data_IF_834845502785
#
_entry.id   IF_834845502785
#
_cell.length_a   1.000
_cell.length_b   1.000
_cell.length_c   1.000
_cell.angle_alpha   90.00
_cell.angle_beta   90.00
_cell.angle_gamma   90.00
#
_symmetry.space_group_name_H-M   'P 1'
#
loop_
_entity.id
_entity.type
_entity.pdbx_description
1 polymer ?
#
# COMPACT_ATOMS: atom_id res chain seq x y z
N UNK A 1 -10.36 9.32 21.18
CA UNK A 1 -9.86 7.93 20.03
C UNK A 1 -10.84 7.58 19.17
N UNK A 2 -11.88 7.73 19.05
CA UNK A 2 -13.12 7.34 18.50
C UNK A 2 -12.66 7.83 16.68
N UNK A 3 -12.18 8.89 17.11
CA UNK A 3 -12.44 9.54 15.22
C UNK A 3 -11.57 9.15 14.33
N UNK A 4 -10.27 8.34 15.08
CA UNK A 4 -8.93 7.82 14.30
C UNK A 4 -9.32 7.04 13.45
N UNK A 5 -10.68 6.00 13.86
CA UNK A 5 -11.10 4.58 13.29
C UNK A 5 -12.30 5.13 12.09
N UNK A 6 -13.00 5.61 12.57
CA UNK A 6 -14.01 6.14 11.34
C UNK A 6 -13.16 6.76 9.99
N UNK A 7 -11.97 7.66 10.37
CA UNK A 7 -11.47 7.93 8.98
C UNK A 7 -10.34 6.97 8.42
N UNK A 8 -10.17 5.74 9.07
CA UNK A 8 -9.18 5.29 8.36
C UNK A 8 -10.35 4.42 7.74
N UNK A 9 -11.07 3.57 8.13
CA UNK A 9 -12.22 3.05 7.45
C UNK A 9 -12.94 3.70 6.14
N UNK A 10 -12.84 4.80 6.26
CA UNK A 10 -13.70 5.73 5.18
C UNK A 10 -12.37 5.83 4.03
N UNK A 11 -10.97 6.00 4.34
CA UNK A 11 -10.30 6.12 3.73
C UNK A 11 -9.72 4.39 3.03
N UNK A 12 -10.03 3.09 3.68
CA UNK A 12 -10.36 2.26 3.00
C UNK A 12 -11.04 1.84 2.13
N UNK A 13 -12.43 2.25 2.26
CA UNK A 13 -13.59 1.87 1.79
C UNK A 13 -13.63 2.80 0.55
N UNK A 14 -12.95 3.87 0.37
CA UNK A 14 -12.65 4.72 -0.70
C UNK A 14 -11.92 4.16 -1.83
N UNK A 15 -10.11 3.83 -1.10
CA UNK A 15 -9.23 2.92 -1.82
C UNK A 15 -10.25 1.70 -2.33
N UNK A 16 -10.76 1.08 -1.93
CA UNK A 16 -11.02 -0.46 -2.18
C UNK A 16 -11.96 -0.04 -3.57
N UNK A 17 -13.32 1.11 -3.59
CA UNK A 17 -14.16 1.25 -4.26
C UNK A 17 -13.24 1.82 -5.60
N UNK A 18 -12.56 2.88 -5.40
CA UNK A 18 -11.59 3.49 -7.05
C UNK A 18 -11.01 2.18 -7.35
N UNK A 19 -10.02 1.10 -6.45
CA UNK A 19 -9.30 0.02 -7.24
C UNK A 19 -10.16 -0.86 -7.52
N UNK A 20 -11.56 -0.84 -6.96
CA UNK A 20 -12.76 -1.61 -8.31
C UNK A 20 -12.94 -1.49 -9.31
N UNK A 21 -13.07 -0.26 -9.37
CA UNK A 21 -13.66 0.93 -10.98
C UNK A 21 -12.46 0.77 -12.18
N UNK A 22 -11.26 0.67 -11.49
CA UNK A 22 -10.21 0.47 -12.07
C UNK A 22 -9.81 -1.08 -12.64
N UNK A 23 -10.46 -1.77 -12.06
CA UNK A 23 -10.20 -3.00 -12.24
C UNK A 23 -11.17 -3.11 -13.37
N UNK A 24 -12.56 -2.71 -13.35
CA UNK A 24 -13.47 -2.87 -14.55
C UNK A 24 -13.24 -2.31 -15.50
N UNK A 25 -12.67 -1.60 -15.51
CA UNK A 25 -12.08 -0.63 -17.08
C UNK A 25 -10.70 -1.39 -17.22
N UNK A 26 -10.02 -1.93 -16.45
CA UNK A 26 -8.51 -2.94 -16.82
C UNK A 26 -9.17 -4.25 -17.82
N UNK A 27 -10.57 -4.52 -17.29
CA UNK A 27 -10.97 -5.96 -17.58
C UNK A 27 -11.50 -5.70 -19.03
N UNK A 28 -12.23 -4.66 -19.62
CA UNK A 28 -12.87 -3.87 -20.75
C UNK A 28 -11.94 -4.08 -21.29
N UNK A 29 -10.37 -3.21 -21.30
CA UNK A 29 -9.42 -3.06 -22.20
C UNK A 29 -8.53 -4.36 -22.65
N UNK A 30 -8.25 -5.88 -21.34
CA UNK A 30 -8.40 -6.98 -21.66
C UNK A 30 -9.24 -7.81 -22.79
N UNK A 31 -10.39 -7.53 -22.76
CA UNK A 31 -11.50 -8.10 -23.25
C UNK A 31 -11.24 -7.49 -24.89
N UNK A 32 -11.40 -6.03 -24.97
CA UNK A 32 -11.02 -5.61 -26.14
C UNK A 32 -9.67 -6.47 -27.17
N UNK A 33 -8.75 -7.25 -26.02
CA UNK A 33 -7.31 -7.34 -26.02
C UNK A 33 -6.93 -8.54 -26.72
N UNK A 34 -8.58 -9.44 -26.20
CA UNK A 34 -8.79 -11.00 -25.97
C UNK A 34 -7.99 -11.74 -25.38
N UNK A 35 -7.33 -10.78 -24.14
CA UNK A 35 -6.35 -11.34 -23.07
C UNK A 35 -7.20 -11.23 -22.00
N UNK A 36 -7.23 -12.49 -21.98
CA UNK A 36 -8.23 -13.56 -21.05
C UNK A 36 -7.87 -14.65 -19.91
N UNK A 37 -6.47 -13.87 -19.26
CA UNK A 37 -6.02 -14.55 -18.90
C UNK A 37 -6.29 -14.42 -16.92
N UNK A 38 -7.11 -14.02 -17.18
CA UNK A 38 -7.58 -13.24 -15.71
C UNK A 38 -9.18 -14.08 -15.59
N UNK A 39 -9.56 -14.95 -17.14
CA UNK A 39 -11.13 -15.44 -16.65
C UNK A 39 -10.80 -16.67 -17.40
N UNK A 40 -10.81 -17.74 -16.63
CA UNK A 40 -10.20 -18.81 -16.87
C UNK A 40 -11.27 -19.63 -17.86
N UNK A 41 -13.02 -19.00 -17.95
CA UNK A 41 -13.45 -19.77 -18.56
C UNK A 41 -14.05 -19.04 -19.97
N UNK A 42 -13.34 -17.71 -20.05
CA UNK A 42 -13.78 -16.80 -21.08
C UNK A 42 -12.31 -17.20 -22.04
N UNK A 43 -11.06 -17.98 -22.01
CA UNK A 43 -10.27 -18.42 -21.79
C UNK A 43 -10.38 -19.19 -22.66
N UNK A 44 -10.87 -20.47 -22.06
CA UNK A 44 -11.50 -21.70 -22.60
C UNK A 44 -12.53 -21.87 -23.95
N UNK A 45 -13.23 -20.67 -23.87
CA UNK A 45 -14.21 -20.36 -24.92
C UNK A 45 -14.12 -19.66 -25.91
N UNK A 46 -13.12 -18.77 -25.86
CA UNK A 46 -11.75 -17.44 -26.30
C UNK A 46 -11.92 -17.73 -27.98
N UNK A 47 -12.46 -19.16 -28.64
CA UNK A 47 -11.97 -19.76 -29.81
C UNK A 47 -13.53 -19.63 -30.30
N UNK A 48 -14.71 -19.53 -29.81
CA UNK A 48 -15.79 -19.53 -29.90
C UNK A 48 -17.01 -18.41 -29.93
N UNK A 49 -15.74 -17.37 -29.10
CA UNK A 49 -16.30 -16.01 -28.93
C UNK A 49 -16.36 -14.83 -30.42
N UNK A 50 -17.50 -14.09 -30.82
CA UNK A 50 -17.47 -13.73 -31.45
C UNK A 50 -17.46 -12.15 -30.87
N UNK A 51 -16.86 -11.10 -31.80
CA UNK A 51 -16.51 -10.16 -31.28
C UNK A 51 -17.40 -9.18 -30.75
N UNK A 52 -19.25 -9.56 -31.52
CA UNK A 52 -19.86 -9.06 -30.58
C UNK A 52 -20.68 -9.66 -29.45
N UNK A 53 -19.99 -10.50 -28.99
CA UNK A 53 -20.79 -11.09 -27.57
C UNK A 53 -19.24 -10.19 -26.50
N UNK A 54 -17.79 -9.97 -27.07
CA UNK A 54 -17.23 -9.37 -26.04
C UNK A 54 -17.55 -8.25 -26.17
N UNK A 55 -17.90 -7.46 -27.26
CA UNK A 55 -18.70 -6.12 -26.79
C UNK A 55 -19.78 -5.77 -26.21
N UNK A 56 -20.80 -6.41 -26.22
CA UNK A 56 -21.80 -6.91 -24.98
C UNK A 56 -21.46 -7.06 -23.65
N UNK A 57 -20.22 -8.20 -23.90
CA UNK A 57 -19.68 -7.89 -22.03
C UNK A 57 -18.81 -6.67 -21.74
N UNK A 58 -18.45 -6.37 -22.80
CA UNK A 58 -17.63 -4.77 -22.50
C UNK A 58 -18.78 -3.60 -22.00
N UNK A 59 -19.37 -3.51 -22.75
CA UNK A 59 -20.47 -2.40 -22.54
C UNK A 59 -21.79 -3.22 -21.04
N UNK A 60 -21.52 -3.96 -20.85
CA UNK A 60 -22.22 -4.92 -19.39
C UNK A 60 -21.06 -4.04 -18.31
N UNK A 61 -19.28 -3.89 -18.43
CA UNK A 61 -18.57 -3.49 -17.41
C UNK A 61 -19.13 -2.30 -17.60
N UNK A 62 -19.23 -1.35 -18.24
CA UNK A 62 -19.03 -0.09 -18.45
C UNK A 62 -20.50 0.24 -17.86
N UNK A 63 -21.44 -0.24 -17.95
CA UNK A 63 -22.90 -0.08 -17.26
C UNK A 63 -22.42 -0.30 -15.56
N UNK A 64 -21.80 -1.07 -15.08
CA UNK A 64 -21.35 -1.45 -13.82
C UNK A 64 -20.24 -0.81 -13.06
N UNK A 65 -19.27 0.32 -14.24
CA UNK A 65 -18.75 0.95 -13.93
C UNK A 65 -19.65 2.07 -13.49
N UNK A 66 -20.07 2.80 -14.57
CA UNK A 66 -20.89 4.03 -14.41
C UNK A 66 -21.97 3.93 -13.08
N UNK A 67 -22.80 3.13 -12.89
CA UNK A 67 -24.03 2.50 -11.86
C UNK A 67 -22.86 2.82 -10.04
N UNK A 68 -21.85 1.80 -10.31
CA UNK A 68 -21.15 2.33 -9.43
C UNK A 68 -20.25 3.74 -8.76
N UNK A 69 -19.77 4.18 -10.12
CA UNK A 69 -18.99 5.50 -9.48
C UNK A 69 -19.97 6.80 -9.45
N UNK A 70 -21.62 6.34 -9.98
CA UNK A 70 -22.55 6.99 -9.61
C UNK A 70 -22.94 6.84 -8.27
N UNK A 71 -23.31 5.56 -7.65
CA UNK A 71 -23.59 4.99 -6.08
C UNK A 71 -22.50 5.28 -5.60
N UNK A 72 -21.09 5.76 -5.41
CA UNK A 72 -20.89 5.98 -4.58
C UNK A 72 -19.68 7.40 -4.61
N UNK A 73 -20.28 8.08 -5.47
CA UNK A 73 -20.13 9.59 -6.31
C UNK A 73 -19.82 10.49 -4.91
N UNK A 74 -20.92 10.26 -3.47
CA UNK A 74 -20.73 10.87 -2.45
C UNK A 74 -19.25 10.62 -1.62
N UNK A 75 -18.51 9.23 -1.81
CA UNK A 75 -18.08 8.84 -1.14
C UNK A 75 -16.40 9.33 -2.15
N UNK A 76 -16.55 9.02 -3.43
CA UNK A 76 -15.49 9.60 -4.23
C UNK A 76 -15.25 10.95 -4.37
N UNK A 77 -16.63 12.02 -3.95
CA UNK A 77 -17.17 13.10 -4.64
C UNK A 77 -16.46 14.14 -3.56
N UNK A 78 -16.33 13.89 -2.69
CA UNK A 78 -15.26 15.00 -1.84
C UNK A 78 -14.13 15.41 -2.04
N UNK A 79 -13.58 14.99 -3.15
CA UNK A 79 -12.42 15.67 -3.74
C UNK A 79 -11.86 14.43 -5.32
N UNK A 80 -12.78 14.85 -6.33
CA UNK A 80 -12.84 14.79 -7.56
C UNK A 80 -11.65 14.02 -7.91
N UNK A 81 -11.78 12.77 -7.94
CA UNK A 81 -10.98 11.97 -8.37
C UNK A 81 -10.31 11.66 -10.11
N UNK A 82 -10.34 13.19 -10.27
CA UNK A 82 -9.48 13.48 -11.67
C UNK A 82 -8.19 12.35 -11.10
N UNK A 83 -8.13 11.89 -12.78
CA UNK A 83 -6.78 10.99 -13.24
C UNK A 83 -5.40 11.17 -12.46
N UNK A 84 -5.73 13.01 -12.56
CA UNK A 84 -4.56 13.95 -12.58
C UNK A 84 -4.19 14.41 -11.10
N UNK A 85 -5.50 13.87 -10.38
CA UNK A 85 -5.25 13.91 -8.80
C UNK A 85 -5.08 12.81 -7.83
N UNK A 86 -5.23 11.88 -8.60
CA UNK A 86 -4.58 10.57 -8.90
C UNK A 86 -3.25 10.06 -8.98
N UNK A 87 -2.87 10.30 -9.73
CA UNK A 87 -1.06 10.77 -10.45
C UNK A 87 -0.62 11.65 -8.96
N UNK A 88 -1.04 12.82 -8.48
CA UNK A 88 -0.86 13.96 -7.90
C UNK A 88 -0.39 12.89 -6.56
N UNK A 89 -1.47 12.39 -6.03
CA UNK A 89 -2.02 12.07 -4.77
C UNK A 89 -1.10 10.49 -5.00
N UNK A 90 -0.06 9.87 -5.38
CA UNK A 90 0.19 8.94 -5.89
C UNK A 90 1.84 9.24 -5.79
N UNK A 91 2.34 10.60 -6.29
CA UNK A 91 3.20 11.10 -6.56
C UNK A 91 3.63 11.54 -5.33
N UNK A 92 2.82 11.90 -4.34
CA UNK A 92 3.17 12.89 -3.51
C UNK A 92 3.42 11.96 -2.20
N UNK A 93 2.12 10.53 -1.96
CA UNK A 93 2.81 9.41 -1.25
C UNK A 93 3.81 8.81 -1.74
N UNK A 94 4.36 8.48 -2.72
CA UNK A 94 5.70 7.91 -2.93
C UNK A 94 6.83 8.85 -2.89
N UNK A 95 6.98 10.34 -2.93
CA UNK A 95 7.91 11.01 -2.89
C UNK A 95 8.03 11.11 -1.05
N UNK A 96 6.75 10.98 -0.72
CA UNK A 96 6.40 11.28 1.04
C UNK A 96 7.43 9.79 1.52
N UNK A 97 7.31 8.77 0.98
CA UNK A 97 7.63 7.48 1.83
C UNK A 97 9.48 7.26 0.94
N UNK A 98 9.67 8.13 -0.30
CA UNK A 98 11.09 7.82 -0.48
C UNK A 98 11.75 8.75 0.36
N UNK A 99 11.22 10.19 0.83
CA UNK A 99 11.72 11.21 2.24
C UNK A 99 11.62 10.35 3.47
N UNK A 100 10.81 9.75 3.25
CA UNK A 100 10.52 8.79 4.96
C UNK A 100 11.32 7.78 4.74
N UNK A 101 11.74 6.91 3.85
CA UNK A 101 12.67 5.86 3.80
C UNK A 101 13.99 6.37 3.46
N UNK A 102 14.39 7.80 2.97
CA UNK A 102 15.95 8.14 3.01
C UNK A 102 16.27 8.90 4.16
N UNK A 103 15.19 9.22 5.08
CA UNK A 103 15.46 9.86 6.64
C UNK A 103 15.64 8.43 7.52
N UNK A 104 15.02 7.53 7.17
CA UNK A 104 15.52 6.32 8.03
C UNK A 104 16.75 5.54 7.56
N UNK A 105 16.76 5.81 6.09
CA UNK A 105 18.26 5.05 6.00
C UNK A 105 19.59 6.16 6.26
N UNK A 106 19.55 7.74 6.05
CA UNK A 106 20.14 8.73 6.55
C UNK A 106 20.05 8.54 7.93
N UNK A 107 19.39 7.99 9.12
CA UNK A 107 19.13 7.85 10.36
C UNK A 107 19.63 6.81 10.80
N UNK A 108 20.06 5.89 9.96
CA UNK A 108 21.06 4.61 9.83
C UNK A 108 22.19 4.31 9.42
N UNK A 109 23.05 6.07 8.97
CA UNK A 109 23.67 5.88 8.76
C UNK A 109 24.60 7.01 9.46
N UNK A 110 23.86 7.46 10.82
CA UNK A 110 24.77 8.20 11.81
C UNK A 110 23.92 7.70 13.08
N UNK A 111 23.89 6.60 13.03
CA UNK A 111 23.26 5.72 14.00
C UNK A 111 23.96 4.09 14.25
N UNK A 112 25.73 4.64 14.61
CA UNK A 112 26.12 3.09 14.78
C UNK A 112 26.11 3.13 15.98
N UNK A 113 24.62 2.08 16.59
CA UNK A 113 23.96 1.51 17.65
C UNK A 113 24.98 0.07 17.72
N UNK A 114 25.94 -0.64 17.11
CA UNK A 114 26.74 -1.45 17.35
C UNK A 114 27.61 -1.76 17.52
N UNK A 115 28.57 -0.32 17.62
CA UNK A 115 29.60 -0.39 17.98
C UNK A 115 29.96 0.57 19.76
N UNK A 116 28.63 0.58 20.16
CA UNK A 116 28.89 1.53 21.72
C UNK A 116 27.93 1.41 22.84
N UNK A 117 26.80 0.97 22.63
CA UNK A 117 26.00 0.04 23.78
C UNK A 117 25.22 1.56 24.52
N UNK A 118 25.20 2.63 23.71
CA UNK A 118 24.53 3.88 24.27
C UNK A 118 23.10 4.05 24.50
N UNK A 119 22.45 3.35 23.50
CA UNK A 119 21.06 3.69 23.07
C UNK A 119 20.17 2.78 24.83
N UNK A 120 21.10 2.24 25.58
CA UNK A 120 20.08 1.74 26.84
C UNK A 120 20.56 2.55 27.98
N UNK A 121 21.86 3.32 28.04
CA UNK A 121 21.98 4.11 28.65
C UNK A 121 21.25 5.48 28.55
N UNK A 122 20.75 5.72 27.88
CA UNK A 122 20.39 7.10 27.69
C UNK A 122 18.59 6.90 28.10
N UNK A 123 17.84 6.25 28.41
CA UNK A 123 16.87 5.64 28.84
C UNK A 123 16.42 5.48 30.12
N UNK A 124 17.43 4.96 30.85
CA UNK A 124 17.38 5.36 32.62
C UNK A 124 18.73 5.95 32.98
N UNK A 125 18.17 7.10 34.22
CA UNK A 125 18.90 7.45 35.10
C UNK A 125 19.86 6.69 36.06
N UNK A 126 20.31 5.58 35.53
CA UNK A 126 21.27 4.65 36.31
C UNK A 126 22.75 4.54 35.88
N UNK A 127 23.66 5.46 36.54
CA UNK A 127 24.77 5.21 36.92
C UNK A 127 25.06 3.67 36.57
N UNK A 128 25.60 2.66 35.54
CA UNK A 128 26.20 1.76 35.73
C UNK A 128 27.55 1.59 36.70
N UNK A 129 27.78 0.94 37.73
CA UNK A 129 28.80 0.87 38.49
C UNK A 129 29.70 0.23 37.91
N UNK A 130 30.48 0.38 36.98
CA UNK A 130 31.51 -0.41 36.53
C UNK A 130 32.48 -1.44 37.10
N UNK A 131 32.42 -0.78 38.22
CA UNK A 131 33.85 -1.07 39.30
C UNK A 131 33.83 -2.60 39.80
N UNK A 132 32.65 -2.33 40.54
CA UNK A 132 31.94 -3.39 41.37
C UNK A 132 31.77 -5.04 40.20
N UNK A 133 31.51 -4.29 38.63
CA UNK A 133 31.07 -5.73 37.87
C UNK A 133 32.91 -6.34 37.19
N UNK A 134 33.88 -5.50 37.34
CA UNK A 134 34.89 -5.79 37.16
C UNK A 134 35.74 -7.00 37.91
N UNK A 135 34.97 -6.74 39.17
CA UNK A 135 35.67 -7.54 40.33
C UNK A 135 34.66 -9.12 40.44
N UNK A 136 33.49 -8.84 39.62
CA UNK A 136 32.60 -10.16 40.11
C UNK A 136 33.17 -10.80 38.71
N UNK A 137 33.84 -10.40 37.96
CA UNK A 137 33.81 -11.23 36.67
C UNK A 137 35.00 -12.34 36.60
N UNK A 138 34.53 -13.48 36.52
CA UNK A 138 35.14 -14.33 36.42
C UNK A 138 35.14 -14.89 34.55
N UNK A 139 36.92 -14.98 34.36
CA UNK A 139 37.16 -15.26 33.30
C UNK A 139 36.26 -16.97 32.21
N UNK A 140 35.47 -17.08 31.87
CA UNK A 140 35.08 -18.16 31.33
C UNK A 140 35.71 -18.28 29.93
N UNK A 141 36.79 -19.27 30.82
CA UNK A 141 38.02 -19.88 29.56
C UNK A 141 36.93 -20.80 28.68
N UNK A 142 37.19 -20.03 26.95
CA UNK A 142 36.59 -21.22 26.39
C UNK A 142 37.77 -22.17 26.02
N UNK A 143 37.19 -23.45 26.21
CA UNK A 143 38.06 -25.26 25.65
C UNK A 143 38.03 -24.75 24.27
#
# INVERSE_FOLDING_TARGET
>A
MEKSLSGLYYIQSKSAIAAFLRKLQLYKNNIRRRAFEQFPYLACVSSDLQDEDLALHGEYLENIHEDMQARFSDLLGIYGFSSTLLLFLSYLVEAGFSRVSQMLSKARNRLDIVKRGDLRLSLTSIEPNIKKLVEKHQPQGSR
#
